data_IF_928572957532
#
_entry.id   IF_928572957532
#
_cell.length_a   1.000
_cell.length_b   1.000
_cell.length_c   1.000
_cell.angle_alpha   90.00
_cell.angle_beta   90.00
_cell.angle_gamma   90.00
#
_symmetry.space_group_name_H-M   'P 1'
#
loop_
_entity.id
_entity.type
_entity.pdbx_description
1 polymer ?
#
# COMPACT_ATOMS: atom_id res chain seq x y z
N UNK A 1 -38.51 39.64 -31.05
CA UNK A 1 -39.17 40.85 -30.92
C UNK A 1 -40.90 40.26 -31.30
N UNK A 2 -41.60 38.96 -30.64
CA UNK A 2 -43.43 39.19 -30.99
C UNK A 2 -43.95 38.95 -29.41
N UNK A 3 -44.25 40.08 -29.05
CA UNK A 3 -45.66 40.14 -27.72
C UNK A 3 -47.04 40.36 -27.92
N UNK A 4 -47.80 39.17 -27.51
CA UNK A 4 -49.12 40.06 -26.79
C UNK A 4 -49.83 38.41 -26.26
N UNK A 5 -51.36 38.67 -26.26
CA UNK A 5 -51.46 38.82 -24.96
C UNK A 5 -52.21 38.07 -24.07
N UNK A 6 -52.31 38.49 -22.64
CA UNK A 6 -53.07 39.17 -21.69
C UNK A 6 -54.36 38.11 -21.71
N UNK A 7 -54.95 38.02 -20.29
CA UNK A 7 -56.15 38.75 -19.16
C UNK A 7 -56.20 37.84 -18.06
N UNK A 8 -56.55 38.22 -16.98
CA UNK A 8 -56.94 38.50 -15.78
C UNK A 8 -58.95 37.84 -15.98
N UNK A 9 -59.08 37.06 -15.02
CA UNK A 9 -58.92 38.18 -13.23
C UNK A 9 -59.61 37.01 -12.30
N UNK A 10 -59.30 37.00 -11.39
CA UNK A 10 -59.67 36.76 -9.43
C UNK A 10 -61.15 35.67 -9.61
N UNK A 11 -60.66 34.44 -8.68
CA UNK A 11 -61.46 34.49 -7.52
C UNK A 11 -60.95 34.01 -6.43
N UNK A 12 -61.64 34.44 -4.89
CA UNK A 12 -60.48 34.08 -3.97
C UNK A 12 -62.41 32.76 -3.12
N UNK A 13 -61.66 31.52 -2.82
CA UNK A 13 -62.97 30.90 -1.89
C UNK A 13 -61.83 29.97 -0.71
N UNK A 14 -62.13 30.19 0.60
CA UNK A 14 -61.81 30.03 1.41
C UNK A 14 -62.33 28.64 1.65
N UNK A 15 -62.05 27.54 2.05
CA UNK A 15 -62.29 26.11 3.19
C UNK A 15 -61.31 25.48 3.55
N UNK A 16 -61.20 26.05 4.89
CA UNK A 16 -61.47 24.87 6.23
C UNK A 16 -61.02 24.18 6.74
N UNK A 17 -61.24 24.01 8.15
CA UNK A 17 -60.16 23.03 8.69
C UNK A 17 -60.42 21.51 8.80
N UNK A 18 -59.41 20.90 9.52
CA UNK A 18 -59.72 19.20 10.30
C UNK A 18 -59.50 18.25 9.29
N UNK A 19 -58.89 16.85 9.43
CA UNK A 19 -58.87 16.83 10.90
C UNK A 19 -58.08 15.12 11.21
N UNK A 20 -57.11 14.88 11.63
CA UNK A 20 -57.12 13.30 12.05
C UNK A 20 -55.96 12.45 10.71
N UNK A 21 -54.99 11.50 10.90
CA UNK A 21 -54.58 10.40 11.51
C UNK A 21 -55.17 9.43 10.41
N UNK A 22 -54.18 8.87 9.87
CA UNK A 22 -54.31 7.10 10.06
C UNK A 22 -52.76 6.64 8.98
N UNK A 23 -52.53 6.62 10.14
CA UNK A 23 -51.90 4.84 9.87
C UNK A 23 -51.21 4.00 9.00
N UNK A 24 -49.95 3.55 9.52
CA UNK A 24 -49.15 2.15 9.10
C UNK A 24 -48.64 2.45 7.89
N UNK A 25 -46.96 2.24 7.96
CA UNK A 25 -46.41 1.02 7.63
C UNK A 25 -45.10 0.89 8.24
N UNK A 26 -44.41 -0.31 8.71
CA UNK A 26 -43.30 -0.04 9.32
C UNK A 26 -42.02 -0.34 7.79
N UNK A 27 -40.78 -0.40 8.49
CA UNK A 27 -39.50 -0.64 7.78
C UNK A 27 -38.60 -0.27 8.22
N UNK A 28 -38.23 -0.98 9.70
CA UNK A 28 -37.08 -0.36 10.10
C UNK A 28 -35.99 -0.65 8.89
N UNK A 29 -34.97 0.22 9.26
CA UNK A 29 -33.38 0.59 8.34
C UNK A 29 -32.55 1.39 8.80
N UNK A 30 -32.01 -0.03 9.97
CA UNK A 30 -30.75 0.37 10.53
C UNK A 30 -29.95 1.12 9.42
N UNK A 31 -28.97 1.79 9.67
CA UNK A 31 -28.04 2.32 8.90
C UNK A 31 -27.13 1.83 9.95
N UNK A 32 -26.41 0.25 9.71
CA UNK A 32 -25.08 0.25 10.09
C UNK A 32 -24.13 0.63 9.29
N UNK A 33 -23.29 1.50 9.03
CA UNK A 33 -22.65 1.63 8.17
C UNK A 33 -21.42 0.82 8.82
N UNK A 34 -21.36 0.06 8.78
CA UNK A 34 -20.15 -0.83 8.59
C UNK A 34 -19.16 0.27 9.15
N UNK A 35 -18.25 -0.06 9.95
CA UNK A 35 -16.81 1.01 10.30
C UNK A 35 -16.10 0.24 9.02
N UNK A 36 -15.01 1.22 8.79
CA UNK A 36 -14.27 1.71 7.41
C UNK A 36 -13.13 0.73 8.18
N UNK A 37 -12.55 -0.25 8.26
CA UNK A 37 -11.72 -1.35 8.76
C UNK A 37 -10.61 -0.52 7.93
N UNK A 38 -9.93 0.12 8.46
CA UNK A 38 -8.28 0.73 8.08
C UNK A 38 -7.61 -0.55 7.65
N UNK A 39 -7.40 -1.39 6.43
CA UNK A 39 -6.72 -2.44 6.37
C UNK A 39 -5.18 -1.56 5.72
N UNK A 40 -4.92 -0.67 6.79
CA UNK A 40 -3.44 -0.30 6.52
C UNK A 40 -2.74 -1.40 6.21
N UNK A 41 -1.89 -1.64 5.46
CA UNK A 41 -1.02 -2.98 5.00
C UNK A 41 -0.28 -3.16 6.14
N UNK A 42 -0.76 -4.25 6.83
CA UNK A 42 0.66 -4.65 7.85
C UNK A 42 1.20 -5.53 6.47
N UNK A 43 2.69 -5.37 7.32
CA UNK A 43 3.56 -6.56 6.59
C UNK A 43 3.05 -7.63 7.50
N UNK A 44 2.13 -8.95 7.21
CA UNK A 44 2.54 -9.87 7.15
C UNK A 44 3.25 -10.71 7.46
N UNK A 45 4.19 -10.25 8.10
CA UNK A 45 5.42 -11.36 7.49
C UNK A 45 4.88 -13.01 7.33
N UNK A 46 5.72 -13.72 6.47
CA UNK A 46 5.38 -15.07 5.95
C UNK A 46 5.39 -15.94 7.11
N UNK A 47 4.13 -15.80 7.87
CA UNK A 47 4.15 -16.59 9.23
C UNK A 47 4.05 -17.95 8.39
N UNK A 48 5.26 -18.42 9.17
CA UNK A 48 5.71 -20.30 8.97
C UNK A 48 4.57 -20.97 8.72
N UNK A 49 4.43 -21.85 7.65
CA UNK A 49 3.49 -22.87 7.40
C UNK A 49 3.81 -23.96 8.01
N UNK A 50 3.24 -24.22 8.96
CA UNK A 50 3.25 -25.53 10.47
C UNK A 50 4.60 -26.31 10.59
N UNK A 51 5.02 -26.44 9.52
CA UNK A 51 5.80 -27.23 9.46
C UNK A 51 6.60 -27.10 7.99
N UNK A 52 7.39 -26.50 7.92
CA UNK A 52 8.44 -26.04 7.38
C UNK A 52 9.42 -24.87 7.48
N UNK A 53 10.84 -25.10 7.53
CA UNK A 53 12.11 -24.32 7.54
C UNK A 53 11.27 -22.90 7.04
N UNK A 54 11.64 -21.50 7.53
CA UNK A 54 11.09 -20.48 6.95
C UNK A 54 11.86 -19.79 5.74
N UNK A 55 11.46 -19.09 4.87
CA UNK A 55 12.17 -18.86 3.93
C UNK A 55 13.89 -18.39 4.21
N UNK A 56 13.71 -17.65 5.21
CA UNK A 56 15.44 -16.57 5.99
C UNK A 56 16.07 -17.45 5.82
N UNK A 57 16.04 -18.67 6.79
CA UNK A 57 16.77 -19.71 6.92
C UNK A 57 17.46 -20.09 6.14
N UNK A 58 16.21 -21.16 4.80
CA UNK A 58 16.36 -21.44 3.32
C UNK A 58 17.51 -20.72 2.80
N UNK A 59 17.50 -19.57 2.90
CA UNK A 59 17.93 -18.11 2.12
C UNK A 59 19.87 -18.51 2.49
N UNK A 60 20.56 -18.98 3.80
CA UNK A 60 21.55 -19.11 4.47
C UNK A 60 21.28 -18.05 5.67
N UNK A 61 20.14 -17.53 5.91
CA UNK A 61 19.91 -16.68 7.31
C UNK A 61 20.82 -15.20 7.71
N UNK A 62 20.54 -14.56 8.48
CA UNK A 62 21.04 -13.05 8.43
C UNK A 62 22.56 -12.91 7.88
N UNK A 63 23.40 -13.31 7.44
CA UNK A 63 25.04 -13.14 6.71
C UNK A 63 24.49 -13.24 4.85
N UNK A 64 23.49 -14.38 4.72
CA UNK A 64 22.99 -14.14 3.54
C UNK A 64 22.30 -12.85 3.27
N UNK A 65 21.13 -12.93 3.88
CA UNK A 65 20.15 -11.40 3.91
C UNK A 65 21.14 -10.00 3.71
N UNK A 66 21.77 -10.22 4.57
CA UNK A 66 23.13 -8.90 5.05
C UNK A 66 23.80 -8.60 3.72
N UNK A 67 24.12 -9.63 3.00
CA UNK A 67 25.14 -9.41 1.77
C UNK A 67 24.18 -8.89 0.34
N UNK A 68 23.02 -9.94 0.55
CA UNK A 68 22.27 -9.32 -0.87
C UNK A 68 21.29 -7.85 -0.15
N UNK A 69 21.35 -7.27 0.83
CA UNK A 69 20.97 -6.67 0.89
C UNK A 69 22.09 -4.89 0.07
N UNK A 70 23.22 -5.36 0.62
CA UNK A 70 24.62 -4.97 0.06
C UNK A 70 24.24 -4.69 -1.33
N UNK A 71 24.52 -5.50 -1.82
CA UNK A 71 24.66 -5.80 -3.29
C UNK A 71 23.17 -5.17 -4.37
N UNK A 72 22.04 -5.53 -3.59
CA UNK A 72 20.64 -4.78 -3.87
C UNK A 72 20.79 -3.20 -4.04
N UNK A 73 21.05 -2.83 -3.05
CA UNK A 73 21.69 -1.53 -3.31
C UNK A 73 22.78 -0.75 -3.87
N UNK A 74 24.09 -1.78 -3.82
CA UNK A 74 24.65 -1.32 -4.88
C UNK A 74 24.40 -0.99 -6.22
N UNK A 75 23.18 -1.68 -6.44
CA UNK A 75 22.61 -1.86 -8.09
C UNK A 75 21.26 -0.51 -7.96
N UNK A 76 20.88 -0.75 -6.60
CA UNK A 76 19.99 0.87 -6.73
C UNK A 76 20.97 1.76 -6.86
N UNK A 77 21.82 2.48 -5.97
CA UNK A 77 22.32 3.44 -6.41
C UNK A 77 23.33 3.92 -7.68
N UNK A 78 23.75 3.07 -8.69
CA UNK A 78 23.83 2.44 -10.09
C UNK A 78 23.04 2.88 -10.95
N UNK A 79 21.58 2.55 -10.52
CA UNK A 79 20.74 2.96 -11.29
C UNK A 79 19.98 4.57 -11.04
N UNK A 80 20.34 5.14 -12.45
CA UNK A 80 19.55 6.44 -12.56
C UNK A 80 17.93 6.57 -12.41
N UNK A 81 17.43 5.81 -12.49
CA UNK A 81 15.85 5.45 -12.47
C UNK A 81 15.14 5.70 -11.22
N UNK A 82 16.24 5.42 -10.07
CA UNK A 82 16.09 4.95 -8.73
C UNK A 82 17.18 5.74 -7.82
N UNK A 83 18.33 5.82 -8.14
CA UNK A 83 18.98 6.00 -6.83
C UNK A 83 18.58 7.86 -6.87
N UNK A 84 18.26 8.50 -7.23
CA UNK A 84 17.85 9.98 -7.15
C UNK A 84 16.43 10.07 -5.99
N UNK A 85 16.41 9.17 -5.33
CA UNK A 85 15.32 9.14 -3.98
C UNK A 85 16.31 9.04 -3.16
N UNK A 86 17.74 8.24 -2.59
CA UNK A 86 18.29 8.56 -2.19
C UNK A 86 19.14 9.36 -1.95
N UNK A 87 18.80 10.35 -2.57
CA UNK A 87 19.60 12.14 -2.14
C UNK A 87 19.77 12.51 -0.68
N UNK A 88 20.36 12.45 0.09
CA UNK A 88 21.16 12.60 1.29
C UNK A 88 19.94 11.88 2.36
N UNK A 89 20.43 10.29 1.90
CA UNK A 89 19.48 9.24 2.77
C UNK A 89 21.23 8.94 3.36
N UNK A 90 20.77 8.60 5.05
CA UNK A 90 22.30 7.92 5.75
C UNK A 90 22.36 6.30 4.96
N UNK A 91 22.97 5.97 3.77
CA UNK A 91 22.78 4.45 3.43
C UNK A 91 23.53 3.32 3.83
N UNK A 92 24.31 3.44 5.09
CA UNK A 92 24.36 2.62 5.81
C UNK A 92 23.54 2.25 6.70
N UNK A 93 22.40 3.36 7.63
CA UNK A 93 21.07 3.24 8.34
C UNK A 93 20.58 2.41 7.28
N UNK A 94 20.10 2.80 6.13
CA UNK A 94 19.52 2.19 5.21
C UNK A 94 19.34 1.10 4.97
N UNK A 95 20.76 0.66 4.85
CA UNK A 95 20.78 -0.86 4.11
C UNK A 95 20.46 -1.47 5.49
N UNK A 96 21.06 -1.22 6.97
CA UNK A 96 20.94 -1.88 8.02
C UNK A 96 18.97 -2.17 8.58
N UNK A 97 18.52 -1.25 7.92
CA UNK A 97 17.44 -1.06 8.14
C UNK A 97 16.06 -1.93 7.10
N UNK A 98 16.78 -2.61 5.95
CA UNK A 98 16.49 -3.20 4.46
C UNK A 98 16.63 -4.51 5.35
N UNK A 99 17.74 -5.01 5.37
CA UNK A 99 17.85 -6.05 6.01
C UNK A 99 16.90 -6.60 7.31
N UNK A 100 16.99 -6.01 8.47
CA UNK A 100 16.03 -5.97 9.25
C UNK A 100 14.14 -5.94 9.01
N UNK A 101 14.31 -5.40 8.12
CA UNK A 101 13.09 -5.65 7.34
C UNK A 101 13.24 -7.10 6.25
N UNK A 102 13.50 -6.81 6.12
CA UNK A 102 13.61 -8.48 4.89
C UNK A 102 14.01 -9.58 5.95
N UNK A 103 14.97 -9.56 6.47
CA UNK A 103 14.70 -10.81 7.64
C UNK A 103 13.83 -11.22 8.73
N UNK A 104 12.90 -10.17 9.05
CA UNK A 104 11.30 -10.02 9.33
C UNK A 104 10.47 -10.65 8.44
N UNK A 105 10.11 -10.02 7.36
CA UNK A 105 9.35 -10.53 5.67
C UNK A 105 9.66 -11.76 5.70
N UNK A 106 10.72 -12.48 5.69
CA UNK A 106 11.10 -13.59 5.20
C UNK A 106 10.91 -14.74 6.55
N UNK A 107 10.23 -13.95 7.90
CA UNK A 107 10.01 -15.54 8.73
C UNK A 107 11.36 -15.70 9.76
N UNK A 108 12.57 -14.69 9.37
CA UNK A 108 13.49 -14.97 10.48
C UNK A 108 13.76 -13.63 11.69
N UNK A 109 12.69 -12.95 11.89
CA UNK A 109 12.12 -12.03 12.92
C UNK A 109 10.84 -12.27 13.23
N UNK A 110 10.86 -11.91 14.56
CA UNK A 110 9.24 -12.48 15.42
C UNK A 110 8.64 -11.03 15.42
N UNK A 111 9.54 -9.79 15.00
CA UNK A 111 8.80 -8.39 14.97
C UNK A 111 9.65 -7.61 14.18
N UNK A 112 9.30 -6.41 13.58
CA UNK A 112 9.83 -5.40 12.71
C UNK A 112 10.15 -3.72 13.49
N UNK A 113 10.69 -3.42 14.19
CA UNK A 113 10.42 -1.84 14.49
C UNK A 113 10.80 -1.10 14.28
N UNK A 114 10.90 -0.95 12.58
CA UNK A 114 10.55 0.11 11.69
C UNK A 114 9.24 1.34 11.72
N UNK A 115 8.42 1.87 11.09
CA UNK A 115 7.66 2.32 10.84
C UNK A 115 7.03 1.26 9.92
N UNK A 116 6.34 0.62 10.38
CA UNK A 116 5.36 -0.78 9.48
C UNK A 116 4.27 0.19 8.91
N UNK A 117 4.52 0.70 8.44
CA UNK A 117 3.45 1.71 7.39
C UNK A 117 3.94 1.76 6.34
N UNK A 118 4.32 0.98 5.58
CA UNK A 118 4.63 1.26 3.87
C UNK A 118 4.21 2.79 3.19
N UNK A 119 3.05 2.91 3.31
CA UNK A 119 2.00 3.70 2.67
C UNK A 119 2.27 4.59 2.91
N UNK A 120 2.90 5.48 4.41
CA UNK A 120 3.22 6.34 4.69
C UNK A 120 4.84 6.83 4.75
N UNK A 121 5.48 5.67 4.54
CA UNK A 121 6.81 5.98 5.21
C UNK A 121 7.27 6.25 3.35
N UNK A 122 6.51 5.84 2.04
CA UNK A 122 6.96 6.00 1.20
C UNK A 122 6.25 7.31 0.27
N UNK A 123 4.90 7.70 1.36
CA UNK A 123 4.01 9.32 0.37
C UNK A 123 4.84 10.31 0.32
N UNK A 124 6.13 10.46 0.76
CA UNK A 124 6.80 12.30 0.30
C UNK A 124 7.49 11.70 -0.93
N UNK A 125 8.03 10.51 -1.05
CA UNK A 125 8.56 10.57 -2.61
C UNK A 125 7.28 10.51 -3.62
N UNK A 126 6.29 9.84 -3.25
CA UNK A 126 4.78 10.17 -4.41
C UNK A 126 4.86 11.42 -4.78
N UNK A 127 4.63 11.91 -3.53
CA UNK A 127 4.23 13.34 -3.79
C UNK A 127 4.94 14.09 -4.49
N UNK A 128 6.24 13.97 -3.76
CA UNK A 128 7.08 15.27 -3.38
C UNK A 128 8.42 15.19 -5.04
N UNK A 129 8.41 13.48 -5.39
CA UNK A 129 9.99 13.12 -5.82
C UNK A 129 9.39 12.23 -7.16
N UNK A 130 7.95 12.05 -7.61
CA UNK A 130 7.53 11.82 -8.73
C UNK A 130 7.59 9.63 -8.63
N UNK A 131 7.91 9.30 -7.22
CA UNK A 131 7.83 7.95 -7.33
C UNK A 131 6.78 6.99 -7.85
N UNK A 132 6.68 6.19 -8.65
CA UNK A 132 5.50 5.25 -9.52
C UNK A 132 5.58 3.78 -9.37
N UNK A 133 4.64 3.38 -9.92
CA UNK A 133 4.65 1.84 -9.77
C UNK A 133 5.59 1.23 -10.67
N UNK A 134 5.81 1.64 -11.79
CA UNK A 134 7.37 1.46 -12.27
C UNK A 134 9.06 1.55 -11.42
N UNK A 135 8.84 2.10 -10.42
CA UNK A 135 9.53 2.35 -9.55
C UNK A 135 9.92 1.09 -8.63
N UNK A 136 8.59 0.52 -8.11
CA UNK A 136 8.52 -0.55 -7.65
C UNK A 136 9.31 -2.02 -8.30
N UNK A 137 8.44 -1.91 -9.84
CA UNK A 137 9.18 -3.01 -10.63
C UNK A 137 10.55 -2.91 -10.62
N UNK A 138 10.98 -1.62 -10.60
CA UNK A 138 12.60 -1.74 -10.57
C UNK A 138 13.32 -2.33 -9.22
N UNK A 139 12.65 -1.95 -8.42
CA UNK A 139 12.79 -2.72 -6.70
C UNK A 139 13.25 -4.52 -6.53
N UNK A 140 12.31 -4.71 -7.30
CA UNK A 140 12.22 -6.01 -8.07
C UNK A 140 13.09 -6.85 -8.68
N UNK A 141 12.96 -6.05 -9.68
CA UNK A 141 14.07 -6.45 -10.69
C UNK A 141 15.80 -6.63 -10.08
N UNK A 142 16.08 -5.53 -9.50
CA UNK A 142 17.31 -5.15 -8.71
C UNK A 142 17.64 -6.43 -7.62
N UNK A 143 16.46 -6.61 -6.50
CA UNK A 143 16.27 -7.85 -5.26
C UNK A 143 16.48 -8.94 -6.30
N UNK A 144 15.89 -9.30 -7.79
CA UNK A 144 16.12 -10.79 -8.23
C UNK A 144 16.98 -10.73 -8.20
N UNK A 145 18.03 -9.66 -8.99
CA UNK A 145 19.49 -9.91 -9.64
C UNK A 145 20.69 -10.13 -8.65
N UNK A 146 20.06 -9.45 -7.34
CA UNK A 146 21.03 -9.34 -6.34
C UNK A 146 21.28 -11.05 -5.72
N UNK A 147 20.15 -11.47 -5.59
CA UNK A 147 20.01 -13.17 -5.43
C UNK A 147 20.50 -13.58 -6.23
N UNK A 148 20.12 -13.46 -7.66
CA UNK A 148 21.29 -14.10 -8.66
C UNK A 148 22.13 -14.23 -8.76
N UNK A 149 22.77 -13.17 -8.23
CA UNK A 149 24.32 -13.14 -8.07
C UNK A 149 25.63 -13.87 -7.09
N UNK A 150 24.68 -13.72 -6.00
CA UNK A 150 24.64 -14.84 -4.75
C UNK A 150 24.15 -15.86 -4.97
N UNK A 151 24.15 -16.52 -6.09
CA UNK A 151 23.43 -17.70 -6.41
C UNK A 151 22.74 -18.70 -5.72
N UNK A 152 21.36 -17.83 -5.33
CA UNK A 152 20.64 -18.02 -4.66
C UNK A 152 19.44 -18.87 -5.74
N UNK A 153 19.27 -20.46 -5.36
CA UNK A 153 18.35 -21.19 -6.72
C UNK A 153 16.65 -20.01 -7.44
N UNK A 154 16.60 -20.14 -8.00
CA UNK A 154 15.37 -19.71 -8.75
C UNK A 154 14.22 -19.88 -7.77
N UNK A 155 14.18 -20.78 -7.94
CA UNK A 155 13.02 -21.24 -6.71
C UNK A 155 12.76 -20.42 -5.81
N UNK A 156 13.93 -19.68 -4.96
CA UNK A 156 14.04 -19.29 -3.55
C UNK A 156 13.87 -17.47 -4.10
N UNK A 157 14.41 -17.37 -5.12
CA UNK A 157 14.29 -15.95 -5.56
C UNK A 157 12.99 -15.32 -6.02
N UNK A 158 12.05 -16.69 -6.81
CA UNK A 158 10.58 -16.86 -7.08
C UNK A 158 9.70 -16.42 -5.53
N UNK A 159 9.84 -17.38 -4.41
CA UNK A 159 9.42 -16.91 -3.13
C UNK A 159 10.19 -15.96 -2.59
N UNK A 160 11.04 -15.32 -2.62
CA UNK A 160 11.54 -14.10 -1.95
C UNK A 160 10.67 -12.81 -2.85
N UNK A 161 10.82 -12.82 -4.33
CA UNK A 161 10.06 -11.83 -4.88
C UNK A 161 8.49 -11.90 -4.59
N UNK A 162 7.63 -12.89 -4.19
CA UNK A 162 6.37 -13.28 -4.01
C UNK A 162 6.30 -13.10 -2.65
N UNK A 163 7.28 -12.73 -1.88
CA UNK A 163 7.18 -12.18 -0.36
C UNK A 163 7.19 -10.61 -0.18
N UNK A 164 7.92 -9.75 -1.01
CA UNK A 164 7.66 -8.50 -1.60
C UNK A 164 6.99 -8.12 -2.06
N UNK A 165 6.36 -8.89 -3.52
CA UNK A 165 4.81 -8.64 -3.89
C UNK A 165 4.12 -7.95 -3.20
N UNK A 166 3.82 -8.60 -2.31
CA UNK A 166 2.65 -8.33 -1.20
C UNK A 166 2.39 -6.94 -0.49
N UNK A 167 3.47 -6.45 -0.54
CA UNK A 167 4.07 -4.54 -0.19
C UNK A 167 2.86 -4.15 -1.38
N UNK A 168 2.94 -4.22 -2.82
CA UNK A 168 2.44 -3.66 -3.48
C UNK A 168 1.21 -2.60 -3.55
N UNK A 169 0.07 -3.55 -2.80
CA UNK A 169 -0.66 -2.47 -2.36
C UNK A 169 -0.75 -1.16 -1.88
N UNK A 170 0.67 -1.44 -0.96
CA UNK A 170 0.51 -0.33 0.03
C UNK A 170 1.31 0.55 -0.73
N UNK A 171 1.83 0.81 -1.99
CA UNK A 171 2.67 1.23 -2.78
C UNK A 171 1.12 2.14 -3.67
N UNK A 172 0.38 0.98 -4.07
CA UNK A 172 -0.51 1.74 -4.76
C UNK A 172 -1.51 2.53 -3.76
N UNK A 173 -1.65 2.49 -2.67
CA UNK A 173 -2.34 3.10 -1.72
C UNK A 173 -1.96 4.45 -1.72
N UNK A 174 -0.67 4.47 -1.69
CA UNK A 174 0.19 5.76 -1.54
C UNK A 174 0.34 7.16 -2.85
N UNK A 175 0.18 6.25 -3.96
CA UNK A 175 0.19 6.65 -5.27
C UNK A 175 -1.43 7.00 -5.18
N UNK A 176 -2.75 6.59 -4.75
CA UNK A 176 -4.36 6.57 -4.87
C UNK A 176 -4.91 8.00 -3.79
N UNK A 177 -3.69 8.03 -2.85
CA UNK A 177 -3.29 9.19 -1.82
C UNK A 177 -3.14 10.41 -2.10
N UNK A 178 -2.17 10.39 -3.21
CA UNK A 178 -1.57 11.33 -3.56
C UNK A 178 -2.18 12.06 -4.95
N UNK A 179 -3.46 10.98 -5.49
CA UNK A 179 -4.28 11.54 -6.76
C UNK A 179 -2.96 11.15 -8.10
N UNK A 180 -2.28 10.09 -8.07
CA UNK A 180 -1.04 9.84 -9.31
C UNK A 180 -1.24 8.56 -9.90
#
# INVERSE_FOLDING_TARGET
MQVSPGAFPTCRVVASRGHQSSRHAATHRARSKVGLRHMAGRVAAAQHAPHGEPLFAQLGGGPAVNAAVDLFYDKMMADDRVNFFFKGVDMKKQRAHQAAFLSYALGGAQKYEGNGNMTAAHQRLVNDMGMRMEHFDIVLEHLGASLEDLNVPSEKIQETAAVVETLRPAFQEAMDKAGV
#
